data_IF_475854485660
#
_entry.id   IF_475854485660
#
_cell.length_a   1.000
_cell.length_b   1.000
_cell.length_c   1.000
_cell.angle_alpha   90.00
_cell.angle_beta   90.00
_cell.angle_gamma   90.00
#
_symmetry.space_group_name_H-M   'P 1'
#
loop_
_entity.id
_entity.type
_entity.pdbx_description
1 polymer ?
#
# COMPACT_ATOMS: atom_id res chain seq x y z
N UNK A 1 -27.63 -4.82 -2.80
CA UNK A 1 -27.15 -3.49 -2.04
C UNK A 1 -27.71 -1.98 -2.71
N UNK A 2 -28.52 -2.11 -3.67
CA UNK A 2 -29.21 -0.83 -3.96
C UNK A 2 -27.99 0.63 -4.89
N UNK A 3 -26.40 0.26 -4.59
CA UNK A 3 -25.69 1.29 -4.82
C UNK A 3 -25.95 1.26 -6.63
N UNK A 4 -26.18 2.64 -6.94
CA UNK A 4 -26.30 2.57 -8.35
C UNK A 4 -25.43 3.59 -8.78
N UNK A 5 -24.34 4.21 -8.20
CA UNK A 5 -23.09 4.60 -8.50
C UNK A 5 -22.12 5.03 -7.47
N UNK A 6 -20.84 4.39 -7.36
CA UNK A 6 -19.98 4.73 -6.70
C UNK A 6 -18.94 3.35 -7.03
N UNK A 7 -17.73 3.70 -6.30
CA UNK A 7 -16.80 2.83 -6.03
C UNK A 7 -16.76 2.20 -5.22
N UNK A 8 -16.56 0.85 -5.16
CA UNK A 8 -16.99 -0.37 -3.76
C UNK A 8 -14.82 -0.97 -3.85
N UNK A 9 -14.66 -1.39 -2.85
CA UNK A 9 -13.22 -1.47 -2.46
C UNK A 9 -14.29 -2.92 -1.91
N UNK A 10 -14.12 -3.89 -2.71
CA UNK A 10 -14.51 -5.40 -2.46
C UNK A 10 -13.08 -6.44 -2.29
N UNK A 11 -13.04 -6.97 -0.41
CA UNK A 11 -12.42 -8.20 -0.56
C UNK A 11 -12.88 -9.20 -0.63
N UNK A 12 -11.93 -10.15 -1.20
CA UNK A 12 -12.11 -11.74 -1.54
C UNK A 12 -11.55 -12.56 -1.00
N UNK A 13 -11.59 -13.73 -0.84
CA UNK A 13 -10.56 -14.75 -0.20
C UNK A 13 -10.57 -15.74 -1.70
N UNK A 14 -9.50 -16.25 -2.79
CA UNK A 14 -9.78 -17.02 -3.62
C UNK A 14 -9.88 -18.55 -2.96
N UNK A 15 -10.55 -19.26 -3.57
CA UNK A 15 -11.04 -20.84 -2.50
C UNK A 15 -10.55 -21.43 -4.15
N UNK A 16 -10.79 -22.87 -3.71
CA UNK A 16 -10.63 -23.77 -4.90
C UNK A 16 -11.97 -23.94 -5.38
N UNK A 17 -13.42 -23.29 -4.25
CA UNK A 17 -14.62 -23.57 -4.97
C UNK A 17 -15.07 -22.20 -5.96
N UNK A 18 -13.74 -21.35 -5.87
CA UNK A 18 -13.89 -19.77 -6.50
C UNK A 18 -14.06 -18.95 -5.78
N UNK A 19 -13.97 -17.51 -5.72
CA UNK A 19 -13.78 -16.43 -5.33
C UNK A 19 -14.90 -16.15 -4.00
N UNK A 20 -14.79 -15.88 -2.66
CA UNK A 20 -15.65 -15.64 -1.65
C UNK A 20 -15.62 -13.91 -1.09
N UNK A 21 -16.53 -13.59 -1.23
CA UNK A 21 -16.38 -12.16 -0.95
C UNK A 21 -16.43 -12.04 1.03
N UNK A 22 -15.10 -11.39 1.77
CA UNK A 22 -15.72 -11.28 2.29
C UNK A 22 -16.36 -10.04 3.31
N UNK A 23 -15.42 -8.66 2.49
CA UNK A 23 -16.15 -7.67 2.80
C UNK A 23 -16.53 -6.55 1.36
N UNK A 24 -17.57 -6.02 1.49
CA UNK A 24 -18.02 -4.60 0.39
C UNK A 24 -17.89 -3.37 1.24
N UNK A 25 -17.13 -2.51 0.53
CA UNK A 25 -16.98 -1.00 1.21
C UNK A 25 -16.71 -0.07 0.20
N UNK A 26 -18.44 1.05 0.22
CA UNK A 26 -18.34 1.82 -0.56
C UNK A 26 -17.41 2.92 -0.40
N UNK A 27 -16.00 2.85 -0.74
CA UNK A 27 -15.56 3.72 -0.63
C UNK A 27 -13.93 3.29 -1.04
N UNK A 28 -13.08 3.81 -1.82
CA UNK A 28 -11.65 3.54 -2.26
C UNK A 28 -10.66 2.87 -0.94
N UNK A 29 -10.07 1.64 -1.20
CA UNK A 29 -9.02 1.03 -0.52
C UNK A 29 -7.91 1.78 -0.02
N UNK A 30 -7.13 1.42 1.17
CA UNK A 30 -6.34 2.68 1.48
C UNK A 30 -4.93 2.14 0.83
N UNK A 31 -4.30 2.76 0.03
CA UNK A 31 -3.00 2.60 -1.01
C UNK A 31 -3.41 1.92 -1.79
N UNK A 32 -5.02 1.27 -2.60
CA UNK A 32 -5.34 0.39 -3.63
C UNK A 32 -5.07 1.93 -4.91
N UNK A 33 -5.42 2.99 -4.83
CA UNK A 33 -4.95 4.21 -5.71
C UNK A 33 -3.66 3.70 -6.31
N UNK A 34 -2.99 3.77 -5.14
CA UNK A 34 -0.96 4.08 -5.43
C UNK A 34 -0.77 2.85 -5.77
N UNK A 35 -1.31 1.55 -5.59
CA UNK A 35 -0.78 0.38 -5.71
C UNK A 35 -1.71 0.36 -7.56
N UNK A 36 -2.71 0.82 -8.01
CA UNK A 36 -3.31 0.26 -9.04
C UNK A 36 -2.56 1.38 -9.61
N UNK A 37 -2.29 2.75 -9.97
CA UNK A 37 -1.39 3.46 -10.52
C UNK A 37 0.07 3.10 -10.92
N UNK A 38 0.95 2.33 -9.65
CA UNK A 38 1.79 1.72 -10.11
C UNK A 38 1.66 0.62 -10.76
N UNK A 39 1.11 -0.19 -10.76
CA UNK A 39 0.82 -1.47 -11.52
C UNK A 39 0.34 -1.05 -13.20
N UNK A 40 -0.60 -0.55 -13.60
CA UNK A 40 -1.52 -0.25 -14.28
C UNK A 40 -1.52 1.20 -14.83
N UNK A 41 -0.94 2.32 -14.53
CA UNK A 41 -1.20 3.57 -14.66
C UNK A 41 -2.34 4.12 -14.96
N UNK A 42 -3.84 3.47 -13.96
CA UNK A 42 -4.63 3.92 -13.63
C UNK A 42 -4.75 4.91 -12.56
N UNK A 43 -5.34 5.84 -13.01
CA UNK A 43 -5.68 7.00 -11.78
C UNK A 43 -6.55 6.96 -11.10
N UNK A 44 -7.29 6.26 -9.98
CA UNK A 44 -8.19 5.84 -9.37
C UNK A 44 -8.76 7.53 -8.88
N UNK A 45 -8.51 8.04 -8.10
CA UNK A 45 -8.85 9.32 -7.53
C UNK A 45 -9.56 10.29 -8.25
N UNK A 46 -8.86 10.68 -9.60
CA UNK A 46 -9.77 11.50 -10.81
C UNK A 46 -11.19 10.72 -11.07
N UNK A 47 -10.84 9.33 -11.11
CA UNK A 47 -12.48 8.50 -11.44
C UNK A 47 -13.29 8.51 -10.55
N UNK A 48 -12.96 8.92 -9.11
CA UNK A 48 -14.06 8.86 -7.80
C UNK A 48 -14.18 10.07 -8.22
N UNK A 49 -13.48 11.19 -8.41
CA UNK A 49 -14.08 12.72 -8.84
C UNK A 49 -15.31 12.58 -9.66
N UNK A 50 -15.10 12.08 -10.89
CA UNK A 50 -15.70 12.01 -12.05
C UNK A 50 -17.54 11.57 -11.54
N UNK A 51 -17.30 10.19 -10.65
CA UNK A 51 -18.19 9.57 -10.32
C UNK A 51 -19.39 10.40 -9.23
N UNK A 52 -18.93 10.92 -8.31
CA UNK A 52 -19.15 11.81 -7.50
C UNK A 52 -20.02 13.16 -8.22
N UNK A 53 -19.64 13.40 -9.40
CA UNK A 53 -20.12 14.59 -10.01
C UNK A 53 -21.39 14.21 -10.92
N UNK A 54 -21.57 12.76 -10.82
CA UNK A 54 -21.83 12.25 -12.20
C UNK A 54 -21.71 12.13 -13.47
N UNK A 55 -20.51 12.34 -13.51
CA UNK A 55 -20.12 11.97 -14.99
C UNK A 55 -19.69 10.23 -15.12
N UNK A 56 -20.47 9.97 -16.81
CA UNK A 56 -19.92 8.54 -16.91
C UNK A 56 -18.19 8.37 -16.89
N UNK A 57 -17.49 7.65 -16.34
CA UNK A 57 -16.49 6.76 -16.40
C UNK A 57 -16.38 5.59 -16.94
N UNK A 58 -16.14 5.43 -18.09
CA UNK A 58 -15.87 4.37 -19.19
C UNK A 58 -14.34 3.38 -19.44
N UNK A 59 -14.12 2.34 -19.26
CA UNK A 59 -12.90 1.53 -19.76
C UNK A 59 -13.46 1.43 -21.06
N UNK A 60 -12.79 0.99 -22.12
CA UNK A 60 -12.19 0.74 -23.03
C UNK A 60 -11.82 -0.54 -23.58
N UNK A 61 -11.17 -0.94 -22.43
CA UNK A 61 -10.67 -2.31 -22.21
C UNK A 61 -9.89 -2.10 -20.83
N UNK A 62 -9.43 -3.14 -19.83
CA UNK A 62 -8.94 -3.42 -18.59
C UNK A 62 -7.19 -3.15 -19.21
N UNK A 63 -6.83 -2.54 -18.36
CA UNK A 63 -5.23 -2.73 -18.91
C UNK A 63 -4.53 -3.04 -18.00
N UNK A 64 -3.65 -3.67 -19.13
CA UNK A 64 -2.74 -5.02 -18.47
C UNK A 64 -2.03 -4.42 -17.42
N UNK A 65 -1.84 -5.47 -16.60
CA UNK A 65 -1.11 -5.27 -15.42
C UNK A 65 0.51 -6.16 -15.22
N UNK A 66 0.92 -5.12 -16.13
CA UNK A 66 2.50 -5.76 -16.63
C UNK A 66 3.85 -5.68 -15.49
N UNK A 67 2.70 -4.85 -14.35
CA UNK A 67 4.21 -5.13 -13.09
C UNK A 67 3.40 -5.65 -11.36
N UNK A 68 4.05 -5.58 -10.71
CA UNK A 68 3.60 -5.93 -9.07
C UNK A 68 3.61 -4.03 -8.51
N UNK A 69 2.67 -3.96 -8.49
CA UNK A 69 2.26 -2.62 -7.66
C UNK A 69 2.42 -3.10 -6.23
N UNK A 70 3.07 -2.25 -5.32
CA UNK A 70 3.61 -2.71 -3.95
C UNK A 70 3.46 -1.67 -2.50
N UNK A 71 3.12 -1.51 -1.65
CA UNK A 71 2.39 -1.01 -0.43
C UNK A 71 3.14 -1.78 0.95
N UNK A 72 4.28 -1.34 0.83
CA UNK A 72 4.87 -2.06 2.32
C UNK A 72 5.02 -0.95 3.36
N UNK A 73 4.14 -1.66 4.32
CA UNK A 73 4.00 -0.88 6.16
C UNK A 73 5.06 -2.00 7.25
N UNK A 74 5.93 -0.84 7.68
CA UNK A 74 6.92 -1.63 8.59
C UNK A 74 6.64 -1.33 9.64
N UNK A 75 6.45 -2.12 10.40
CA UNK A 75 5.81 -1.53 11.90
C UNK A 75 7.12 -1.81 13.05
N UNK A 76 7.11 -0.98 14.15
CA UNK A 76 8.36 -1.16 15.24
C UNK A 76 8.00 -2.30 16.08
N UNK A 77 8.74 -2.90 16.39
CA UNK A 77 9.27 -4.15 16.98
C UNK A 77 8.30 -3.74 18.46
N UNK A 78 7.85 -4.75 18.97
CA UNK A 78 6.97 -5.06 19.46
C UNK A 78 6.57 -4.72 21.21
N UNK A 79 7.97 -4.59 21.44
CA UNK A 79 8.25 -4.05 22.91
C UNK A 79 9.02 -2.50 22.40
N UNK A 80 8.94 -1.70 21.52
CA UNK A 80 9.34 -0.26 21.82
C UNK A 80 7.98 0.60 21.72
N UNK A 81 8.04 1.37 22.30
CA UNK A 81 7.21 2.68 22.50
C UNK A 81 7.19 3.98 21.97
N UNK A 82 8.78 4.12 21.44
CA UNK A 82 9.01 5.65 20.74
C UNK A 82 10.24 5.47 20.02
N UNK A 83 10.00 5.81 19.01
CA UNK A 83 11.46 6.03 17.85
C UNK A 83 12.40 7.07 17.83
N UNK A 84 13.48 6.41 18.15
CA UNK A 84 14.56 7.53 18.28
C UNK A 84 15.22 7.64 17.26
N UNK A 85 15.22 6.77 16.00
CA UNK A 85 15.80 7.11 14.75
C UNK A 85 15.96 6.00 13.72
N UNK A 86 15.48 5.97 12.58
CA UNK A 86 15.48 5.12 11.56
C UNK A 86 16.76 5.26 10.53
N UNK A 87 17.37 4.01 10.52
CA UNK A 87 18.42 4.66 9.66
C UNK A 87 18.33 3.46 8.68
N UNK A 88 19.61 3.99 7.43
CA UNK A 88 19.01 3.04 6.23
C UNK A 88 17.96 3.07 5.17
N UNK A 89 17.24 4.35 5.45
CA UNK A 89 16.32 4.82 4.51
C UNK A 89 16.68 5.15 3.07
N UNK A 90 18.38 5.54 2.79
CA UNK A 90 18.19 5.96 1.45
C UNK A 90 18.85 5.04 0.81
N UNK A 91 19.73 4.00 1.04
CA UNK A 91 19.72 2.82 0.61
C UNK A 91 18.61 2.17 0.36
N UNK A 92 17.52 2.18 1.25
CA UNK A 92 15.88 1.75 0.72
C UNK A 92 15.80 2.40 -0.38
N UNK A 93 15.53 3.65 -0.58
CA UNK A 93 15.15 4.26 -1.66
C UNK A 93 15.93 4.58 -3.11
N UNK A 94 17.06 4.22 -3.01
CA UNK A 94 17.75 3.71 -4.00
C UNK A 94 17.22 2.06 -4.65
N UNK A 95 16.64 1.66 -4.19
CA UNK A 95 16.32 -0.10 -4.54
C UNK A 95 15.59 0.19 -5.89
N UNK A 96 15.94 -0.37 -7.10
CA UNK A 96 15.50 -0.24 -8.02
C UNK A 96 13.78 -1.09 -7.81
N UNK A 97 12.78 0.18 -7.79
CA UNK A 97 11.53 -0.61 -8.24
C UNK A 97 10.60 0.57 -6.83
N UNK A 98 11.30 0.58 -5.93
CA UNK A 98 11.16 1.85 -4.91
C UNK A 98 11.02 3.14 -5.35
N UNK A 99 10.16 3.67 -5.02
CA UNK A 99 9.52 5.03 -6.00
C UNK A 99 9.20 6.13 -4.83
N UNK A 100 8.76 5.27 -3.52
CA UNK A 100 8.63 6.20 -2.61
C UNK A 100 8.90 5.81 -1.50
N UNK A 101 9.40 6.37 0.18
CA UNK A 101 9.50 5.78 1.16
C UNK A 101 9.17 6.76 2.20
N UNK A 102 8.08 6.92 2.53
CA UNK A 102 7.46 7.98 3.93
C UNK A 102 7.65 7.24 4.94
N UNK A 103 8.50 8.41 5.64
CA UNK A 103 8.67 8.26 7.41
C UNK A 103 7.86 8.60 8.20
N UNK A 104 6.60 7.76 8.89
CA UNK A 104 5.46 8.01 9.01
C UNK A 104 5.66 8.53 10.88
N UNK A 105 6.41 7.90 11.26
CA UNK A 105 6.95 7.75 12.82
C UNK A 105 8.51 8.30 13.28
N UNK A 106 9.01 9.49 12.52
CA UNK A 106 10.22 10.04 13.21
C UNK A 106 10.64 9.88 14.82
N UNK A 107 12.14 10.38 14.87
CA UNK A 107 12.21 10.60 16.09
C UNK A 107 11.79 11.62 16.97
N UNK A 108 11.70 11.10 18.01
CA UNK A 108 10.76 11.30 19.49
C UNK A 108 8.78 11.06 18.82
N UNK A 109 8.50 9.99 18.07
CA UNK A 109 7.09 9.78 17.85
C UNK A 109 6.77 8.53 18.74
N UNK A 110 5.84 8.61 19.18
CA UNK A 110 5.47 7.43 20.29
C UNK A 110 4.92 5.95 19.10
N UNK A 111 4.88 5.12 19.12
CA UNK A 111 4.80 3.77 18.80
C UNK A 111 4.20 2.72 19.48
N UNK A 112 2.79 2.05 18.74
CA UNK A 112 1.97 0.69 19.49
C UNK A 112 2.21 0.00 18.27
N UNK A 113 2.55 -1.23 18.41
CA UNK A 113 2.21 -2.10 17.17
C UNK A 113 0.91 -3.06 17.29
N UNK A 114 -0.09 -1.99 18.40
CA UNK A 114 -1.61 -3.04 18.45
C UNK A 114 -2.13 -1.62 17.68
N UNK A 115 -1.72 -0.72 17.46
CA UNK A 115 -2.82 0.33 16.61
C UNK A 115 -2.61 -0.21 15.21
N UNK A 116 -2.17 -1.25 14.80
CA UNK A 116 -2.56 -1.75 13.36
C UNK A 116 -1.79 -1.29 12.41
N UNK A 117 -2.89 -0.58 11.25
CA UNK A 117 -2.17 -0.53 9.92
C UNK A 117 -1.45 1.34 10.52
N UNK A 118 -2.19 1.66 11.47
CA UNK A 118 -1.84 3.08 11.98
C UNK A 118 -0.53 3.29 12.94
N UNK A 119 -0.20 2.17 13.27
CA UNK A 119 1.06 2.28 13.72
C UNK A 119 2.76 1.98 12.99
N UNK A 120 2.50 2.20 11.49
CA UNK A 120 3.31 1.62 10.66
C UNK A 120 4.73 2.63 11.16
N UNK A 121 6.18 2.80 11.09
CA UNK A 121 7.41 3.15 11.59
C UNK A 121 7.14 4.26 9.65
N UNK A 122 7.77 3.32 9.14
CA UNK A 122 7.68 3.84 7.67
C UNK A 122 7.18 2.96 6.60
N UNK A 123 6.08 3.66 5.39
CA UNK A 123 5.82 2.73 4.61
C UNK A 123 6.82 3.06 2.88
N UNK A 124 6.78 2.23 2.16
CA UNK A 124 7.52 1.98 0.64
C UNK A 124 6.68 1.58 -0.48
N UNK A 125 6.10 2.45 -1.23
CA UNK A 125 5.55 2.49 -2.08
C UNK A 125 6.39 2.15 -3.50
N UNK A 126 5.71 1.10 -4.56
CA UNK A 126 6.72 0.96 -5.86
C UNK A 126 5.80 0.37 -6.69
N UNK A 127 6.80 -0.65 -7.79
CA UNK A 127 6.45 -1.80 -8.63
C UNK A 127 7.56 -2.01 -9.16
N UNK A 128 7.24 -3.21 -9.28
CA UNK A 128 8.44 -4.48 -9.37
C UNK A 128 8.42 -5.22 -11.04
N UNK A 129 8.81 -5.83 -11.53
CA UNK A 129 8.44 -6.96 -12.88
C UNK A 129 8.03 -8.22 -12.67
N UNK A 130 8.71 -8.43 -10.73
CA UNK A 130 8.48 -10.30 -10.33
C UNK A 130 8.52 -9.75 -8.73
N UNK A 131 8.01 -11.77 -8.26
CA UNK A 131 7.76 -11.68 -6.83
C UNK A 131 8.67 -11.44 -6.20
N UNK A 132 10.40 -12.00 -7.08
CA UNK A 132 11.38 -12.16 -6.20
C UNK A 132 12.34 -10.81 -5.80
N UNK A 133 12.06 -9.84 -6.96
CA UNK A 133 12.51 -8.39 -6.45
C UNK A 133 11.61 -7.85 -5.27
N UNK A 134 10.59 -7.98 -5.55
CA UNK A 134 9.41 -7.50 -4.50
C UNK A 134 10.16 -7.82 -3.12
N UNK A 135 10.21 -9.26 -2.76
CA UNK A 135 10.83 -10.19 -1.60
C UNK A 135 12.03 -9.64 -1.43
N UNK A 136 12.90 -8.96 -2.65
CA UNK A 136 14.58 -8.47 -1.87
C UNK A 136 14.05 -6.97 -1.40
N UNK A 137 13.04 -6.15 -1.94
CA UNK A 137 13.12 -4.93 -1.22
C UNK A 137 12.72 -5.32 0.24
N UNK A 138 11.38 -6.30 0.17
CA UNK A 138 10.61 -6.26 1.72
C UNK A 138 11.76 -6.89 2.55
N UNK A 139 13.05 -7.52 2.51
CA UNK A 139 13.79 -8.17 3.15
C UNK A 139 14.67 -7.14 3.36
N UNK A 140 15.02 -6.28 2.06
CA UNK A 140 15.92 -4.39 2.87
C UNK A 140 15.02 -4.00 3.93
N UNK A 141 13.89 -4.05 3.13
CA UNK A 141 13.52 -3.22 4.35
C UNK A 141 13.00 -3.09 5.91
N UNK A 142 13.16 -4.60 6.10
CA UNK A 142 12.62 -5.53 7.13
C UNK A 142 14.11 -5.86 8.13
N UNK A 143 15.50 -5.95 7.18
CA UNK A 143 16.51 -6.28 8.16
C UNK A 143 17.81 -5.75 7.91
N UNK A 144 17.96 -4.42 7.00
CA UNK A 144 18.56 -3.57 6.86
C UNK A 144 18.34 -1.88 7.16
N UNK A 145 17.08 -1.82 7.27
CA UNK A 145 16.86 -0.40 7.73
C UNK A 145 16.85 -0.94 9.14
N UNK A 146 17.55 0.22 10.11
CA UNK A 146 17.12 -0.15 11.63
C UNK A 146 16.22 0.95 12.12
N UNK A 147 15.25 0.78 13.09
CA UNK A 147 14.46 0.93 14.06
C UNK A 147 15.38 0.80 15.51
N UNK A 148 15.59 2.47 15.80
CA UNK A 148 16.00 2.35 17.15
C UNK A 148 15.11 2.97 17.89
N UNK A 149 14.87 2.48 19.26
CA UNK A 149 14.09 3.20 19.99
C UNK A 149 13.90 2.59 21.77
N UNK A 150 12.81 2.67 22.39
CA UNK A 150 13.01 2.97 23.68
C UNK A 150 11.04 2.28 23.65
#
# INVERSE_FOLDING_TARGET
VGIERGLLHTEVKLTPDGPRVIELNGRIGGGVPEMLAQATGVELLPMALRVALGEPVVFESMPACARIGFLLYVQAPSWMRKVRSVEGLEGLREQAGVQEVILNRGPGRAVDWRSGNHGHVFSVLGSVGDHERLLSIERYATQVVEIHGD
#
